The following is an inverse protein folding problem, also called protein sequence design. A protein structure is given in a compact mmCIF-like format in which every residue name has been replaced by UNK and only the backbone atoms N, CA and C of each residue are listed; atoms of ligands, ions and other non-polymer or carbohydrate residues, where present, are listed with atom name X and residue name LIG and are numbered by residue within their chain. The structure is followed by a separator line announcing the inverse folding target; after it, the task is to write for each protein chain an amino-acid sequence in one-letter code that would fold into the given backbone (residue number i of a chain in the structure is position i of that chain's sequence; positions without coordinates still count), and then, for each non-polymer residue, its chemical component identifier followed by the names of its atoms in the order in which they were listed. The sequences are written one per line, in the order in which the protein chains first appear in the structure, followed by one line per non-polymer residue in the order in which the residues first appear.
data_IF_449894315657
#
_entry.id   IF_449894315657
#
_cell.length_a   1.000
_cell.length_b   1.000
_cell.length_c   1.000
_cell.angle_alpha   90.00
_cell.angle_beta   90.00
_cell.angle_gamma   90.00
#
_symmetry.space_group_name_H-M   'P 1'
#
loop_
_entity.id
_entity.type
_entity.pdbx_description
1 polymer ?
#
# COMPACT_ATOMS: atom_id res chain seq x y z
N UNK A 1 -63.15 -23.22 -0.07
CA UNK A 1 -61.22 -22.72 0.06
C UNK A 1 -60.98 -23.63 -0.93
N UNK A 2 -59.50 -22.21 -1.27
CA UNK A 2 -59.47 -22.58 -2.31
C UNK A 2 -57.77 -23.93 -1.80
N UNK A 3 -57.42 -24.45 -3.20
CA UNK A 3 -56.77 -25.47 -2.50
C UNK A 3 -55.24 -24.99 -2.69
N UNK A 4 -54.74 -25.18 -1.82
CA UNK A 4 -53.16 -25.04 -2.14
C UNK A 4 -52.50 -25.91 -2.77
N UNK A 5 -51.89 -25.81 -4.20
CA UNK A 5 -51.32 -27.00 -4.56
C UNK A 5 -49.75 -26.42 -5.00
N UNK A 6 -49.44 -25.17 -4.13
CA UNK A 6 -47.89 -24.75 -4.33
C UNK A 6 -46.64 -25.86 -3.96
N UNK A 7 -47.22 -27.12 -3.27
CA UNK A 7 -46.38 -28.02 -2.91
C UNK A 7 -45.96 -29.23 -4.35
N UNK A 8 -47.11 -29.11 -5.24
CA UNK A 8 -46.99 -30.01 -6.18
C UNK A 8 -46.45 -28.95 -7.76
N UNK A 9 -46.33 -28.00 -7.54
CA UNK A 9 -45.32 -27.02 -8.65
C UNK A 9 -43.92 -27.80 -8.63
N UNK A 10 -43.50 -27.97 -9.79
CA UNK A 10 -42.02 -28.54 -9.52
C UNK A 10 -41.27 -27.23 -10.11
N UNK A 11 -40.24 -26.72 -9.00
CA UNK A 11 -39.57 -25.60 -9.32
C UNK A 11 -38.22 -26.72 -10.17
N UNK A 12 -38.17 -25.23 -11.50
CA UNK A 12 -37.15 -25.72 -12.05
C UNK A 12 -36.16 -24.74 -11.98
N UNK A 13 -34.59 -25.46 -11.54
CA UNK A 13 -33.62 -24.73 -11.79
C UNK A 13 -33.00 -24.48 -12.91
N UNK A 14 -32.46 -23.51 -12.69
CA UNK A 14 -31.01 -23.34 -13.94
C UNK A 14 -29.88 -23.93 -14.02
N UNK A 15 -29.34 -24.45 -14.77
CA UNK A 15 -28.20 -25.23 -15.33
C UNK A 15 -27.17 -23.68 -15.54
N UNK A 16 -27.66 -22.67 -15.19
CA UNK A 16 -26.60 -21.93 -15.76
C UNK A 16 -26.55 -21.22 -14.47
N UNK A 17 -25.32 -21.29 -13.87
CA UNK A 17 -24.93 -20.37 -12.70
C UNK A 17 -24.38 -18.94 -13.42
N UNK A 18 -24.82 -17.71 -12.00
CA UNK A 18 -24.53 -16.23 -12.44
C UNK A 18 -23.10 -16.32 -12.16
N UNK A 19 -21.84 -16.01 -13.30
CA UNK A 19 -20.51 -16.10 -12.64
C UNK A 19 -20.48 -14.25 -12.24
N UNK A 20 -19.86 -14.20 -11.46
CA UNK A 20 -19.43 -12.68 -10.83
C UNK A 20 -18.77 -12.35 -11.72
N UNK A 21 -18.75 -10.83 -12.06
CA UNK A 21 -17.96 -10.38 -12.58
C UNK A 21 -16.68 -9.53 -11.39
N UNK A 22 -15.43 -9.59 -11.89
CA UNK A 22 -14.58 -9.66 -11.55
C UNK A 22 -13.76 -8.55 -12.26
N UNK A 23 -12.70 -7.22 -11.39
CA UNK A 23 -11.66 -6.83 -12.11
C UNK A 23 -10.63 -7.08 -12.29
N UNK A 24 -10.41 -6.85 -13.76
CA UNK A 24 -8.82 -7.40 -14.12
C UNK A 24 -7.42 -7.03 -13.29
N UNK A 25 -6.71 -8.17 -13.50
CA UNK A 25 -5.88 -7.79 -11.81
C UNK A 25 -4.31 -7.78 -12.81
N UNK A 26 -4.05 -6.19 -11.79
CA UNK A 26 -3.50 -5.32 -12.36
C UNK A 26 -1.81 -5.79 -12.02
N UNK A 27 -1.18 -6.28 -10.94
CA UNK A 27 0.19 -6.26 -9.91
C UNK A 27 0.95 -6.83 -10.62
N UNK A 28 0.50 -7.94 -12.24
CA UNK A 28 1.86 -8.39 -12.71
C UNK A 28 2.05 -7.17 -14.00
N UNK A 29 1.44 -6.30 -14.28
CA UNK A 29 1.83 -5.48 -14.85
C UNK A 29 2.55 -4.09 -14.65
N UNK A 30 2.49 -3.76 -13.17
CA UNK A 30 3.36 -2.95 -12.36
C UNK A 30 4.48 -3.07 -11.59
N UNK A 31 4.53 -4.81 -11.51
CA UNK A 31 5.75 -5.25 -10.54
C UNK A 31 6.83 -5.47 -11.38
N UNK A 32 8.26 -5.82 -10.58
CA UNK A 32 8.91 -6.23 -11.24
C UNK A 32 9.54 -8.04 -10.73
N UNK A 33 9.95 -8.88 -11.79
CA UNK A 33 9.29 -10.40 -12.06
C UNK A 33 11.07 -10.80 -12.25
N UNK A 34 11.98 -9.40 -12.27
CA UNK A 34 12.86 -10.13 -12.88
C UNK A 34 13.94 -11.00 -12.09
N UNK A 35 13.42 -11.73 -10.60
CA UNK A 35 14.08 -12.10 -9.96
C UNK A 35 12.98 -13.29 -9.62
N UNK A 36 12.03 -13.65 -10.26
CA UNK A 36 11.11 -14.51 -9.98
C UNK A 36 12.12 -16.32 -10.30
N UNK A 37 13.12 -16.11 -11.50
CA UNK A 37 13.83 -17.23 -12.04
C UNK A 37 14.78 -17.84 -11.05
N UNK A 38 14.85 -16.65 -9.92
CA UNK A 38 16.06 -16.74 -8.76
C UNK A 38 15.74 -17.76 -7.74
N UNK A 39 14.44 -17.23 -7.41
CA UNK A 39 13.50 -17.86 -6.24
C UNK A 39 12.85 -19.43 -6.77
N UNK A 40 13.39 -20.10 -5.98
CA UNK A 40 12.68 -21.51 -6.46
C UNK A 40 11.60 -21.95 -5.26
N UNK A 41 12.46 -22.04 -3.74
CA UNK A 41 11.40 -22.55 -2.98
C UNK A 41 11.25 -21.51 -2.09
N UNK A 42 9.76 -21.99 -1.18
CA UNK A 42 9.58 -20.89 -0.25
C UNK A 42 10.38 -20.78 1.35
N UNK A 43 10.70 -19.68 1.60
CA UNK A 43 12.07 -19.45 2.30
C UNK A 43 13.34 -19.29 1.68
N UNK A 44 13.79 -19.09 0.24
CA UNK A 44 14.74 -18.67 -0.11
C UNK A 44 14.72 -17.75 -0.14
N UNK A 45 16.15 -16.52 -0.57
CA UNK A 45 16.27 -15.41 -0.35
C UNK A 45 16.81 -15.09 -1.13
N UNK A 46 16.82 -13.69 -2.09
CA UNK A 46 17.74 -13.16 -3.19
C UNK A 46 18.62 -12.07 -2.41
N UNK A 47 19.80 -11.81 -2.46
CA UNK A 47 20.71 -10.70 -1.93
C UNK A 47 21.08 -10.03 -3.25
N UNK A 48 20.47 -8.52 -3.47
CA UNK A 48 21.00 -7.95 -4.38
C UNK A 48 21.43 -6.71 -3.72
N UNK A 49 22.58 -6.58 -4.73
CA UNK A 49 23.82 -5.55 -4.24
C UNK A 49 23.16 -4.13 -4.92
N UNK A 50 23.60 -3.35 -4.03
CA UNK A 50 23.85 -1.44 -4.42
C UNK A 50 24.92 -1.13 -5.36
N UNK A 51 24.67 -0.63 -5.96
CA UNK A 51 25.85 0.10 -6.61
C UNK A 51 26.40 1.47 -5.66
N UNK A 52 27.57 1.20 -5.75
CA UNK A 52 28.41 2.43 -4.21
C UNK A 52 28.28 4.13 -5.00
N UNK A 53 27.64 5.17 -4.22
CA UNK A 53 27.99 6.49 -5.07
C UNK A 53 29.67 7.07 -4.50
N UNK A 54 30.05 7.30 -5.79
CA UNK A 54 31.01 7.47 -5.74
C UNK A 54 30.88 9.28 -5.78
N UNK A 55 31.46 9.71 -4.57
CA UNK A 55 32.19 11.28 -4.19
C UNK A 55 33.27 11.78 -5.60
N UNK A 56 32.97 12.64 -6.12
CA UNK A 56 33.88 13.30 -7.26
C UNK A 56 33.95 14.63 -5.76
N UNK A 57 35.63 14.68 -6.06
CA UNK A 57 36.23 16.01 -5.12
C UNK A 57 37.10 16.81 -6.37
N UNK A 58 37.57 18.35 -5.68
CA UNK A 58 37.86 18.46 -6.43
C UNK A 58 38.91 19.20 -6.16
N UNK A 59 40.01 18.58 -7.26
CA UNK A 59 41.78 18.83 -7.24
C UNK A 59 42.36 20.13 -7.11
N UNK A 60 43.22 20.56 -6.32
CA UNK A 60 43.85 21.59 -6.59
C UNK A 60 45.25 21.25 -6.29
N UNK A 61 45.93 21.95 -7.29
CA UNK A 61 47.52 21.65 -7.60
C UNK A 61 48.16 21.96 -6.21
N UNK A 62 49.13 20.35 -6.45
CA UNK A 62 49.61 20.36 -4.72
C UNK A 62 49.05 19.30 -3.67
N UNK A 63 47.54 19.39 -3.85
CA UNK A 63 46.80 18.31 -3.27
C UNK A 63 47.53 17.32 -3.14
N UNK A 64 47.23 16.13 -1.65
CA UNK A 64 47.48 14.64 -1.71
C UNK A 64 46.26 14.45 -2.01
N UNK A 65 45.72 13.38 -3.32
CA UNK A 65 44.81 12.90 -3.46
C UNK A 65 44.40 11.43 -1.98
N UNK A 66 43.10 11.58 -1.43
CA UNK A 66 42.36 10.61 -0.47
C UNK A 66 41.25 9.41 -1.83
N UNK A 67 41.83 8.69 -1.60
CA UNK A 67 41.40 7.50 -2.29
C UNK A 67 40.06 7.28 -1.43
N UNK A 68 38.56 7.15 -1.67
CA UNK A 68 37.38 6.79 -1.18
C UNK A 68 37.52 4.84 -0.95
N UNK A 69 36.88 4.89 0.14
CA UNK A 69 36.86 3.39 0.48
C UNK A 69 35.41 2.97 -0.04
N UNK A 70 34.96 1.71 -1.21
CA UNK A 70 33.72 1.80 -1.43
C UNK A 70 33.19 0.48 -0.50
N UNK A 71 32.10 0.85 0.20
CA UNK A 71 31.80 -0.05 0.98
C UNK A 71 30.03 -0.33 0.65
N UNK A 72 29.86 -1.32 -0.86
CA UNK A 72 28.93 -1.81 -1.09
C UNK A 72 27.76 -1.96 -0.09
N UNK A 73 26.86 -1.93 -0.35
CA UNK A 73 24.85 -2.43 0.53
C UNK A 73 24.55 -3.57 -0.53
N UNK A 74 23.34 -4.35 0.36
CA UNK A 74 23.20 -5.23 0.13
C UNK A 74 22.15 -5.27 0.45
N UNK A 75 20.61 -5.28 -0.02
CA UNK A 75 19.63 -6.04 0.54
C UNK A 75 18.85 -7.22 0.17
N UNK A 76 17.94 -7.64 1.24
CA UNK A 76 17.34 -9.26 0.95
C UNK A 76 16.20 -8.85 0.63
N UNK A 77 15.95 -9.44 -0.58
CA UNK A 77 14.10 -9.70 -0.96
C UNK A 77 14.17 -11.38 -0.32
N UNK A 78 13.12 -11.05 0.71
CA UNK A 78 12.71 -12.45 1.25
C UNK A 78 10.90 -12.80 0.78
N UNK A 79 11.21 -13.96 0.44
CA UNK A 79 9.74 -14.60 0.35
C UNK A 79 9.10 -14.89 1.56
N UNK A 80 8.05 -13.98 2.48
CA UNK A 80 7.42 -14.28 3.56
C UNK A 80 6.03 -14.05 3.06
N UNK A 81 5.39 -14.24 2.26
CA UNK A 81 4.21 -14.08 1.70
C UNK A 81 3.05 -15.28 1.39
N UNK A 82 2.21 -16.39 2.04
CA UNK A 82 2.30 -17.53 0.95
C UNK A 82 0.34 -17.37 1.34
N UNK A 83 -0.28 -17.25 -0.10
CA UNK A 83 -1.67 -17.34 0.16
C UNK A 83 -1.65 -18.90 -0.59
N UNK A 84 -3.14 -20.14 0.49
CA UNK A 84 -3.91 -21.07 0.01
C UNK A 84 -5.23 -20.87 -0.03
N UNK A 85 -6.19 -21.57 -0.64
CA UNK A 85 -7.42 -22.21 -0.61
C UNK A 85 -7.99 -23.85 -0.48
N UNK A 86 -8.95 -24.06 0.03
CA UNK A 86 -9.48 -25.22 0.23
C UNK A 86 -10.82 -25.88 0.42
N UNK A 87 -11.12 -26.12 -0.01
CA UNK A 87 -12.86 -26.79 -0.52
C UNK A 87 -12.99 -28.15 -0.41
N UNK A 88 -13.44 -28.51 -0.11
CA UNK A 88 -14.24 -30.18 -0.01
C UNK A 88 -15.62 -29.80 -0.24
N UNK A 89 -15.37 -31.12 -1.27
CA UNK A 89 -16.91 -31.48 -1.92
C UNK A 89 -17.22 -33.14 -1.66
N UNK A 90 -17.95 -33.46 -0.97
CA UNK A 90 -18.33 -34.74 -0.15
C UNK A 90 -18.96 -35.79 -2.12
N UNK A 91 -18.24 -36.94 -2.06
CA UNK A 91 -18.53 -37.42 -2.89
C UNK A 91 -20.36 -38.29 -3.38
N UNK A 92 -20.82 -37.77 -2.15
CA UNK A 92 -22.68 -37.61 -2.59
C UNK A 92 -22.93 -36.67 -3.09
N UNK A 93 -22.79 -35.48 -2.53
CA UNK A 93 -22.45 -34.03 -3.36
C UNK A 93 -22.60 -34.18 -4.74
N UNK A 94 -20.78 -34.76 -5.17
CA UNK A 94 -20.01 -34.64 -6.44
C UNK A 94 -21.20 -35.40 -7.45
N UNK A 95 -21.98 -36.41 -6.78
CA UNK A 95 -22.92 -37.27 -8.04
C UNK A 95 -24.44 -37.06 -8.02
N UNK A 96 -24.45 -36.02 -6.78
CA UNK A 96 -25.71 -35.36 -7.80
C UNK A 96 -25.92 -34.10 -7.79
N UNK A 97 -24.58 -33.32 -8.16
CA UNK A 97 -24.51 -31.86 -8.58
C UNK A 97 -24.51 -32.33 -10.78
N UNK A 98 -25.49 -31.68 -10.95
CA UNK A 98 -25.54 -31.45 -12.39
C UNK A 98 -24.65 -30.41 -12.86
N UNK A 99 -23.84 -29.45 -12.21
CA UNK A 99 -23.45 -28.56 -12.38
C UNK A 99 -21.87 -29.02 -12.23
N UNK A 100 -20.81 -28.62 -12.80
CA UNK A 100 -19.46 -29.08 -13.02
C UNK A 100 -18.42 -27.68 -11.81
N UNK A 101 -19.12 -28.63 -10.60
CA UNK A 101 -18.81 -27.15 -9.23
C UNK A 101 -17.68 -26.98 -8.63
N UNK A 102 -16.30 -28.23 -9.06
CA UNK A 102 -15.02 -28.42 -8.48
C UNK A 102 -14.22 -27.37 -9.54
N UNK A 103 -14.85 -27.28 -11.21
CA UNK A 103 -14.19 -26.57 -11.90
C UNK A 103 -14.46 -24.86 -11.60
N UNK A 104 -15.58 -24.70 -11.68
CA UNK A 104 -15.68 -23.50 -11.06
C UNK A 104 -15.58 -22.86 -9.82
N UNK A 105 -16.07 -23.62 -8.91
CA UNK A 105 -14.89 -23.10 -7.71
C UNK A 105 -13.99 -22.82 -7.84
N UNK A 106 -13.02 -23.69 -8.66
CA UNK A 106 -11.41 -23.53 -8.29
C UNK A 106 -11.10 -22.49 -9.27
N UNK A 107 -12.13 -21.99 -10.15
CA UNK A 107 -11.68 -20.77 -10.76
C UNK A 107 -12.03 -19.84 -9.80
N UNK A 108 -12.94 -19.60 -9.30
CA UNK A 108 -13.37 -18.84 -8.52
C UNK A 108 -12.77 -18.57 -7.55
N UNK A 109 -11.96 -19.24 -6.89
CA UNK A 109 -10.55 -18.97 -5.53
C UNK A 109 -9.33 -18.60 -6.67
N UNK A 110 -9.01 -19.02 -7.76
CA UNK A 110 -8.26 -18.43 -8.36
C UNK A 110 -8.19 -16.86 -8.46
N UNK A 111 -9.51 -16.29 -9.17
CA UNK A 111 -9.56 -15.27 -8.99
C UNK A 111 -9.57 -14.19 -8.19
N UNK A 112 -10.42 -15.19 -7.05
CA UNK A 112 -10.09 -14.16 -5.17
C UNK A 112 -8.81 -14.39 -4.88
N UNK A 113 -7.95 -14.62 -5.11
CA UNK A 113 -6.32 -15.26 -4.68
C UNK A 113 -5.98 -14.26 -5.61
N UNK A 114 -6.02 -14.07 -6.88
CA UNK A 114 -5.65 -12.95 -7.75
C UNK A 114 -5.39 -11.86 -7.02
N UNK A 115 -6.90 -11.16 -6.68
CA UNK A 115 -7.21 -10.09 -6.07
C UNK A 115 -7.26 -9.41 -4.88
N UNK A 116 -6.87 -10.84 -4.23
CA UNK A 116 -6.31 -10.64 -2.62
C UNK A 116 -4.94 -10.06 -2.86
N UNK A 117 -3.75 -10.76 -3.87
CA UNK A 117 -2.77 -10.62 -3.93
C UNK A 117 -2.60 -8.81 -4.32
N UNK A 118 -3.28 -8.29 -5.56
CA UNK A 118 -3.10 -7.00 -5.64
C UNK A 118 -3.50 -6.70 -4.47
N UNK A 119 -4.54 -6.39 -3.52
CA UNK A 119 -4.81 -5.99 -2.80
C UNK A 119 -3.89 -5.70 -1.34
N UNK A 120 -2.84 -6.70 -1.19
CA UNK A 120 -2.00 -6.87 -0.41
C UNK A 120 -0.44 -5.63 -0.88
N UNK A 121 -0.67 -6.43 -2.37
CA UNK A 121 0.78 -5.38 -3.07
C UNK A 121 0.35 -3.88 -3.13
N UNK A 122 -1.18 -3.39 -3.73
CA UNK A 122 -1.54 -1.87 -3.41
C UNK A 122 -1.10 -1.48 -1.81
N UNK A 123 -1.72 -2.54 -0.71
CA UNK A 123 -1.51 -1.97 0.57
C UNK A 123 -0.33 -1.75 0.93
N UNK A 124 0.53 -2.96 1.17
CA UNK A 124 2.19 -2.65 0.90
C UNK A 124 2.74 -1.11 0.37
N UNK A 125 2.27 -0.84 -1.02
CA UNK A 125 2.54 0.35 -1.89
C UNK A 125 2.45 1.52 -1.29
N UNK A 126 0.82 1.68 -0.74
CA UNK A 126 0.53 2.47 -0.36
C UNK A 126 1.60 2.85 1.44
N UNK A 127 1.92 1.61 1.96
CA UNK A 127 2.32 1.97 3.45
C UNK A 127 3.90 2.51 3.12
N UNK A 128 4.52 1.89 2.13
CA UNK A 128 6.32 1.95 2.01
C UNK A 128 6.24 3.72 1.06
N UNK A 129 4.85 3.78 0.78
CA UNK A 129 4.77 5.71 -0.10
C UNK A 129 5.43 6.49 0.86
N UNK A 130 6.72 7.08 0.54
CA UNK A 130 7.41 8.60 1.15
C UNK A 130 6.54 9.35 1.75
N UNK A 131 6.58 9.75 2.34
CA UNK A 131 4.91 10.99 2.55
C UNK A 131 5.10 12.48 1.92
N UNK A 132 6.27 12.57 0.71
CA UNK A 132 6.47 13.55 0.18
C UNK A 132 5.36 12.96 -1.31
N UNK A 133 5.64 12.11 -1.37
CA UNK A 133 4.67 11.23 -2.74
C UNK A 133 3.68 11.40 -2.60
N UNK A 134 3.03 11.68 -1.31
CA UNK A 134 1.25 11.87 -1.40
C UNK A 134 0.83 13.16 -1.74
N UNK A 135 -0.09 12.84 -2.83
CA UNK A 135 -0.86 14.38 -3.61
C UNK A 135 -2.42 14.34 -2.86
N UNK A 136 -2.50 15.69 -2.38
CA UNK A 136 -4.23 15.71 -1.53
C UNK A 136 -3.63 16.93 -0.48
N UNK A 137 -5.00 17.49 -0.26
CA UNK A 137 -4.65 18.37 0.36
C UNK A 137 -4.27 18.05 1.88
N UNK A 138 -3.27 18.92 2.09
CA UNK A 138 -2.35 18.90 3.69
C UNK A 138 -3.48 19.58 4.52
N UNK A 139 -3.13 18.97 5.43
CA UNK A 139 -3.45 19.32 6.87
C UNK A 139 -1.75 20.65 7.93
N UNK A 140 -2.49 21.38 8.14
CA UNK A 140 -1.33 22.04 9.12
C UNK A 140 -1.89 23.03 10.34
N UNK A 141 -2.90 22.96 10.55
CA UNK A 141 -3.75 23.75 11.49
C UNK A 141 -3.35 23.33 13.06
N UNK A 142 -3.19 23.93 14.07
CA UNK A 142 -2.72 24.06 15.46
C UNK A 142 -1.41 24.02 15.37
N UNK A 143 -1.00 23.24 16.85
CA UNK A 143 0.70 22.64 17.12
C UNK A 143 -0.03 21.61 17.71
N UNK A 144 1.10 20.85 17.97
CA UNK A 144 1.70 19.66 18.44
C UNK A 144 2.65 19.43 19.61
N UNK A 145 2.20 18.26 20.09
CA UNK A 145 3.56 17.52 21.29
C UNK A 145 3.30 16.05 20.76
N UNK A 146 4.95 15.12 20.79
CA UNK A 146 4.65 13.93 20.23
C UNK A 146 5.58 13.29 21.17
N UNK A 147 5.16 12.45 22.54
CA UNK A 147 5.98 11.40 22.74
C UNK A 147 6.57 10.73 22.29
N UNK A 148 8.06 10.24 22.71
CA UNK A 148 8.80 9.41 22.89
C UNK A 148 8.06 7.80 22.77
N UNK A 149 8.68 6.84 21.94
CA UNK A 149 8.32 5.23 22.49
C UNK A 149 6.70 5.15 22.56
N UNK A 150 5.75 5.40 22.21
CA UNK A 150 4.56 5.15 22.42
C UNK A 150 4.05 6.00 20.72
N UNK A 151 4.75 7.41 20.36
CA UNK A 151 4.10 8.24 19.43
C UNK A 151 2.73 8.52 19.51
N UNK A 152 2.38 8.99 20.82
CA UNK A 152 1.32 9.54 21.17
C UNK A 152 1.71 11.17 20.92
N UNK A 153 0.48 11.80 20.17
CA UNK A 153 0.68 13.18 19.98
C UNK A 153 -0.81 13.47 20.35
N UNK A 154 -0.16 14.89 21.15
CA UNK A 154 -1.56 15.59 21.87
C UNK A 154 -1.51 17.23 21.32
N UNK A 155 -2.60 17.56 20.47
CA UNK A 155 -2.79 19.00 19.18
C UNK A 155 -2.98 19.94 20.54
N UNK A 156 -2.85 21.32 20.04
CA UNK A 156 -3.29 22.18 20.75
C UNK A 156 -4.21 23.40 19.51
N UNK A 157 -5.73 23.43 19.17
CA UNK A 157 -5.83 24.00 18.15
C UNK A 157 -6.10 22.95 16.86
N UNK A 158 -5.95 22.30 17.19
CA UNK A 158 -5.89 20.93 16.04
C UNK A 158 -7.75 20.12 16.13
N UNK A 159 -7.59 19.96 14.77
CA UNK A 159 -9.01 19.35 13.87
C UNK A 159 -8.85 17.92 13.24
N UNK A 160 -7.98 16.77 14.01
CA UNK A 160 -8.24 15.83 13.99
C UNK A 160 -9.22 14.64 13.22
N UNK A 161 -9.16 13.90 12.22
CA UNK A 161 -10.59 13.30 12.69
C UNK A 161 -9.60 12.10 11.80
N UNK A 162 -10.84 10.92 11.49
CA UNK A 162 -10.46 9.42 11.83
C UNK A 162 -9.88 9.67 10.49
N UNK A 163 -10.47 10.25 9.22
CA UNK A 163 -10.14 10.04 7.84
C UNK A 163 -8.54 10.15 7.57
N UNK A 164 -8.22 11.24 8.88
CA UNK A 164 -6.53 10.93 8.66
C UNK A 164 -5.30 9.42 8.83
N UNK A 165 -6.41 8.85 9.79
CA UNK A 165 -5.40 7.13 9.66
C UNK A 165 -4.92 6.95 8.42
N UNK A 166 -3.47 6.61 8.79
CA UNK A 166 -2.98 5.92 7.69
C UNK A 166 -2.38 6.76 6.47
N UNK A 167 -2.61 8.34 7.17
CA UNK A 167 -1.87 9.64 6.07
C UNK A 167 -0.45 9.80 6.74
N UNK A 168 0.62 10.34 6.28
CA UNK A 168 1.51 10.99 6.52
C UNK A 168 1.65 11.71 7.32
N UNK A 169 2.27 11.58 8.55
CA UNK A 169 2.36 13.12 9.45
C UNK A 169 4.08 13.27 9.82
N UNK A 170 4.11 14.51 10.18
CA UNK A 170 5.62 15.28 10.12
C UNK A 170 4.86 16.69 11.35
N UNK A 171 6.23 16.28 12.19
CA UNK A 171 6.42 17.47 13.24
C UNK A 171 7.31 18.43 13.44
N UNK A 172 7.58 19.63 13.12
CA UNK A 172 8.70 20.49 13.47
C UNK A 172 9.61 19.69 14.05
N UNK A 173 11.10 19.14 13.99
CA UNK A 173 11.86 18.68 14.96
C UNK A 173 11.81 17.27 13.84
N UNK A 174 11.00 16.30 13.13
CA UNK A 174 11.02 15.05 12.59
C UNK A 174 11.76 15.50 11.27
N UNK A 175 12.80 14.16 11.03
CA UNK A 175 13.72 14.39 10.23
C UNK A 175 12.41 13.90 8.61
N UNK A 176 12.04 12.80 9.04
CA UNK A 176 11.19 11.49 8.48
C UNK A 176 9.58 11.82 8.92
N UNK A 177 8.62 11.28 7.78
CA UNK A 177 6.93 11.23 7.82
C UNK A 177 7.00 9.84 9.12
N UNK A 178 5.85 9.75 9.63
CA UNK A 178 5.06 8.96 10.47
C UNK A 178 3.99 8.53 9.58
N UNK A 179 3.34 7.23 10.25
CA UNK A 179 2.24 6.96 9.99
C UNK A 179 0.98 7.43 10.85
N UNK A 180 -0.08 7.83 10.79
CA UNK A 180 -1.30 7.92 11.95
C UNK A 180 -1.16 6.09 12.00
N UNK A 181 -1.41 5.48 12.93
CA UNK A 181 -2.03 4.68 12.90
C UNK A 181 -3.58 4.65 14.04
N UNK A 182 -3.62 5.61 15.08
CA UNK A 182 -4.81 5.96 15.36
C UNK A 182 -5.32 6.77 15.53
N UNK A 183 -6.77 7.17 15.38
CA UNK A 183 -7.15 8.53 15.87
C UNK A 183 -8.25 8.06 17.23
N UNK A 184 -8.54 9.26 18.33
CA UNK A 184 -8.44 9.08 19.38
C UNK A 184 -9.32 10.16 19.80
N UNK A 185 -9.02 12.03 19.24
CA UNK A 185 -10.36 12.68 19.32
C UNK A 185 -9.66 13.38 18.49
N UNK A 186 -10.32 14.92 18.16
CA UNK A 186 -9.59 16.13 17.20
C UNK A 186 -8.55 16.62 17.99
N UNK A 187 -7.93 16.22 18.89
CA UNK A 187 -6.71 16.74 19.93
C UNK A 187 -6.08 15.69 20.20
N UNK A 188 -6.45 14.40 19.70
CA UNK A 188 -4.99 13.09 20.48
C UNK A 188 -5.28 12.26 18.96
N UNK A 189 -4.06 11.89 18.47
CA UNK A 189 -3.80 10.54 17.55
C UNK A 189 -2.46 10.18 17.84
N UNK A 190 -2.54 8.31 17.37
CA UNK A 190 -1.22 7.46 17.66
C UNK A 190 -0.59 8.10 15.94
N UNK A 191 0.89 7.82 16.33
CA UNK A 191 1.88 7.64 15.07
C UNK A 191 2.42 6.85 15.35
N UNK A 192 2.74 6.05 14.35
CA UNK A 192 4.20 4.28 14.63
C UNK A 192 5.10 5.19 13.04
N UNK A 193 6.28 4.76 13.10
CA UNK A 193 7.17 4.58 12.09
C UNK A 193 6.58 3.58 10.52
N UNK A 194 6.89 4.39 9.34
CA UNK A 194 6.75 3.90 8.39
C UNK A 194 6.90 2.36 8.51
N UNK A 195 6.01 1.71 7.82
CA UNK A 195 6.15 0.13 8.24
C UNK A 195 5.33 -0.49 8.96
N UNK A 196 4.59 0.49 10.06
CA UNK A 196 3.37 0.03 11.00
C UNK A 196 4.33 -0.18 12.48
N UNK A 197 5.66 -0.02 12.39
CA UNK A 197 6.74 -0.24 13.86
C UNK A 197 6.15 0.83 14.55
N UNK A 198 6.77 0.43 15.77
CA UNK A 198 6.64 1.29 17.33
C UNK A 198 7.41 2.26 16.94
N UNK A 199 6.55 4.01 17.23
CA UNK A 199 7.38 4.96 16.61
C UNK A 199 8.38 5.46 17.77
N UNK A 200 9.89 5.22 16.64
CA UNK A 200 10.81 5.45 17.00
C UNK A 200 11.79 6.84 17.47
N UNK A 201 10.65 7.89 16.81
CA UNK A 201 11.43 9.41 16.94
C UNK A 201 11.36 9.71 18.52
N UNK A 202 12.47 10.78 18.40
CA UNK A 202 12.36 11.69 20.07
C UNK A 202 10.95 12.30 20.17
N UNK A 203 11.38 12.43 21.45
CA UNK A 203 10.01 13.52 22.31
C UNK A 203 10.02 14.83 21.48
N UNK A 204 8.58 15.30 20.76
CA UNK A 204 8.64 17.13 20.63
C UNK A 204 8.00 17.96 21.25
N UNK A 205 8.28 18.46 21.80
CA UNK A 205 7.88 19.61 22.83
C UNK A 205 6.41 20.32 22.32
N UNK A 206 5.91 21.05 23.26
CA UNK A 206 4.51 21.42 22.81
C UNK A 206 4.46 22.57 22.17
N UNK A 207 3.90 22.83 20.95
CA UNK A 207 4.04 24.25 20.08
C UNK A 207 4.39 24.02 18.56
N UNK A 208 4.89 22.70 18.57
CA UNK A 208 5.80 22.51 17.32
C UNK A 208 4.57 22.37 15.97
N UNK A 209 4.70 22.97 14.52
CA UNK A 209 4.17 22.57 14.22
C UNK A 209 3.81 21.49 13.26
N UNK A 210 2.51 21.05 12.78
CA UNK A 210 2.54 19.71 12.15
C UNK A 210 1.82 19.89 10.50
N UNK A 211 2.24 18.93 10.14
CA UNK A 211 1.69 18.61 8.53
C UNK A 211 1.52 17.32 8.60
N UNK A 212 -0.06 17.63 7.87
CA UNK A 212 -0.50 15.84 7.67
C UNK A 212 -0.41 15.72 5.82
N UNK A 213 0.21 14.91 5.35
CA UNK A 213 0.22 15.14 3.74
C UNK A 213 -1.42 14.29 3.75
N UNK A 214 -2.03 14.76 2.34
CA UNK A 214 -3.22 14.29 2.28
C UNK A 214 -4.97 13.94 2.54
N UNK A 215 -5.06 14.91 3.85
CA UNK A 215 -4.97 14.61 5.33
C UNK A 215 -6.29 14.76 4.67
N UNK A 216 -7.12 15.31 3.32
CA UNK A 216 -8.64 15.07 2.90
C UNK A 216 -8.63 14.32 1.34
N UNK A 217 -9.74 13.69 1.10
CA UNK A 217 -9.33 13.02 -0.57
C UNK A 217 -10.15 14.70 -0.88
N UNK A 218 -9.54 14.26 -2.00
CA UNK A 218 -9.88 15.38 -3.00
C UNK A 218 -10.78 14.83 -3.96
N UNK A 219 -11.81 15.61 -4.63
CA UNK A 219 -13.01 15.37 -5.40
C UNK A 219 -12.40 15.59 -6.77
N UNK A 220 -11.78 14.51 -7.67
CA UNK A 220 -11.24 14.03 -9.12
C UNK A 220 -12.60 14.76 -9.89
N UNK A 221 -12.27 15.90 -10.85
CA UNK A 221 -13.45 16.86 -11.38
C UNK A 221 -12.82 16.79 -12.73
N UNK A 222 -13.95 16.92 -13.93
CA UNK A 222 -13.10 17.23 -15.28
C UNK A 222 -12.56 18.78 -15.16
N UNK A 223 -12.54 19.28 -14.10
CA UNK A 223 -11.85 21.05 -14.19
C UNK A 223 -10.32 20.93 -13.32
N UNK A 224 -10.24 20.04 -13.05
CA UNK A 224 -9.00 19.47 -12.27
C UNK A 224 -8.39 18.63 -12.18
N UNK A 225 -8.71 17.58 -12.99
CA UNK A 225 -8.29 16.36 -13.56
C UNK A 225 -7.00 16.01 -14.22
N UNK A 226 -6.88 17.09 -15.33
CA UNK A 226 -5.05 17.03 -15.72
C UNK A 226 -4.12 17.97 -14.89
N UNK A 227 -4.27 19.05 -13.82
CA UNK A 227 -3.56 19.65 -12.87
C UNK A 227 -3.53 18.52 -11.98
N UNK A 228 -4.35 17.82 -11.56
CA UNK A 228 -3.66 16.74 -10.40
C UNK A 228 -2.21 15.74 -11.45
N UNK A 229 -2.63 15.01 -12.25
CA UNK A 229 -2.19 14.57 -13.55
C UNK A 229 -0.78 14.85 -13.32
N UNK A 230 -0.61 16.51 -13.86
CA UNK A 230 0.73 16.69 -13.91
C UNK A 230 1.55 16.88 -12.38
N UNK A 231 0.88 17.32 -11.28
CA UNK A 231 1.29 17.36 -10.37
C UNK A 231 1.82 16.37 -9.35
N UNK A 232 1.07 14.73 -10.34
CA UNK A 232 1.99 13.21 -9.67
C UNK A 232 2.86 13.22 -10.53
N UNK A 233 3.01 13.51 -11.54
CA UNK A 233 4.01 13.65 -12.75
C UNK A 233 5.24 14.33 -12.05
N UNK A 234 5.43 15.54 -11.79
CA UNK A 234 5.98 17.01 -11.15
C UNK A 234 6.86 15.94 -9.61
N UNK A 235 5.76 15.14 -8.69
CA UNK A 235 6.66 14.33 -7.66
C UNK A 235 7.53 13.55 -8.16
N UNK A 236 6.74 12.80 -9.09
CA UNK A 236 7.51 11.32 -9.83
C UNK A 236 9.01 11.82 -10.68
N UNK A 237 8.97 13.44 -10.56
CA UNK A 237 9.90 13.55 -11.46
C UNK A 237 10.89 14.10 -10.79
N UNK A 238 10.29 14.47 -9.50
CA UNK A 238 11.30 15.28 -7.92
C UNK A 238 11.71 13.95 -7.24
N UNK A 239 11.33 12.98 -7.52
CA UNK A 239 11.94 11.51 -6.78
C UNK A 239 12.94 10.47 -7.87
N UNK A 240 13.25 11.23 -8.61
CA UNK A 240 13.52 11.13 -10.21
C UNK A 240 13.76 9.14 -10.19
N UNK A 241 12.26 9.60 -10.71
CA UNK A 241 11.67 8.48 -11.07
C UNK A 241 11.94 8.59 -12.73
N UNK A 242 12.21 7.08 -13.06
CA UNK A 242 12.42 6.97 -14.73
C UNK A 242 11.00 7.71 -15.44
N UNK A 243 10.98 8.41 -16.65
CA UNK A 243 10.27 8.48 -17.33
C UNK A 243 9.40 7.46 -17.72
N UNK A 244 10.14 6.92 -18.35
CA UNK A 244 9.50 5.43 -18.75
C UNK A 244 8.45 4.21 -18.10
N UNK A 245 7.42 3.59 -18.29
CA UNK A 245 6.67 2.95 -17.86
C UNK A 245 6.16 3.44 -16.46
N UNK A 246 5.94 4.60 -16.37
CA UNK A 246 4.78 4.86 -15.87
C UNK A 246 3.53 4.80 -15.71
N UNK A 247 2.59 4.19 -14.72
CA UNK A 247 1.48 3.99 -14.59
C UNK A 247 0.64 4.40 -13.78
N UNK A 248 -0.89 4.82 -14.41
CA UNK A 248 -1.81 5.17 -13.09
C UNK A 248 -2.82 4.69 -13.26
N UNK A 249 -3.25 3.90 -12.03
CA UNK A 249 -3.94 2.88 -11.65
C UNK A 249 -5.19 3.62 -10.75
N UNK A 250 -6.37 3.55 -11.95
CA UNK A 250 -7.79 3.82 -11.07
C UNK A 250 -8.23 2.92 -10.65
N UNK A 251 -8.94 2.95 -9.01
CA UNK A 251 -9.55 2.39 -8.74
C UNK A 251 -11.41 2.43 -9.14
N UNK A 252 -12.28 2.16 -9.25
CA UNK A 252 -13.41 2.12 -10.03
C UNK A 252 -14.43 1.95 -8.43
#
# INVERSE_FOLDING_TARGET
MANNLAANTPKKYSLKLVSKLWNETLYSKITNNDYEGEIKDAGDRVVVRTEVDITLNTYTKGMTLVAQDLTPTSEELVVDQQKYFKFIVDDIDKLQNDINTIDRESSNGRKQMSKTVDTDIFTYMKTEALGDNYVGTDYSTGTVAVAAGTGAVTGTGTTFTAAMVGMPFKATGHTTYYTISAYTSGTSITIVDQGGTTYSGGTIGAGATCTIKAASAVAITKSNFYQYLCTMGQVLDASLCPQENRWIVCVS
#
